data_IF_614874626538
#
_entry.id   IF_614874626538
#
_cell.length_a   1.000
_cell.length_b   1.000
_cell.length_c   1.000
_cell.angle_alpha   90.00
_cell.angle_beta   90.00
_cell.angle_gamma   90.00
#
_symmetry.space_group_name_H-M   'P 1'
#
loop_
_entity.id
_entity.type
_entity.pdbx_description
1 polymer ?
#
# COMPACT_ATOMS: atom_id res chain seq x y z
N UNK A 1 -12.67 20.11 -17.41
CA UNK A 1 -13.32 20.46 -16.18
C UNK A 1 -14.58 18.87 -15.55
N UNK A 2 -14.72 18.79 -17.07
CA UNK A 2 -15.56 17.13 -16.67
C UNK A 2 -15.16 15.94 -16.12
N UNK A 3 -13.79 15.92 -16.20
CA UNK A 3 -13.49 14.50 -15.26
C UNK A 3 -13.25 14.43 -14.17
N UNK A 4 -12.61 15.73 -13.44
CA UNK A 4 -13.29 16.08 -11.76
C UNK A 4 -14.17 15.57 -11.85
N UNK A 5 -15.45 15.78 -12.50
CA UNK A 5 -16.77 14.84 -12.00
C UNK A 5 -17.04 13.65 -11.95
N UNK A 6 -15.99 12.80 -12.76
CA UNK A 6 -16.25 11.73 -13.30
C UNK A 6 -15.15 10.69 -11.74
N UNK A 7 -14.43 11.87 -10.93
CA UNK A 7 -13.68 11.30 -9.92
C UNK A 7 -14.17 11.79 -8.56
N UNK A 8 -15.09 12.44 -8.56
CA UNK A 8 -16.07 13.22 -7.35
C UNK A 8 -16.23 12.31 -6.29
N UNK A 9 -16.59 12.35 -4.84
CA UNK A 9 -16.77 11.54 -4.30
C UNK A 9 -18.14 11.35 -4.08
N UNK A 10 -19.11 10.68 -4.09
CA UNK A 10 -20.57 11.22 -4.28
C UNK A 10 -21.21 10.59 -2.65
N UNK A 11 -22.40 10.72 -2.67
CA UNK A 11 -22.81 9.98 -1.46
C UNK A 11 -23.34 8.57 -1.12
N UNK A 12 -22.85 8.25 -2.57
CA UNK A 12 -22.92 6.43 -2.78
C UNK A 12 -21.87 6.09 -1.82
N UNK A 13 -20.32 6.55 -1.79
CA UNK A 13 -19.22 6.01 -1.90
C UNK A 13 -18.78 6.46 -0.07
N UNK A 14 -20.57 7.35 0.25
CA UNK A 14 -19.94 7.33 2.31
C UNK A 14 -21.16 6.01 2.41
N UNK A 15 -20.80 5.31 3.47
CA UNK A 15 -21.09 3.74 3.72
C UNK A 15 -22.17 4.58 4.63
N UNK A 16 -23.70 5.03 4.08
CA UNK A 16 -24.54 5.76 4.47
C UNK A 16 -25.68 4.61 5.04
N UNK A 17 -26.18 4.77 6.20
CA UNK A 17 -27.41 3.58 6.39
C UNK A 17 -28.67 4.16 6.21
N UNK A 18 -29.62 3.80 6.29
CA UNK A 18 -31.02 4.31 6.37
C UNK A 18 -31.34 5.57 7.05
N UNK A 19 -31.06 5.19 8.13
CA UNK A 19 -31.66 6.34 9.67
C UNK A 19 -30.19 7.47 8.99
N UNK A 20 -29.25 7.15 8.34
CA UNK A 20 -28.11 8.66 7.89
C UNK A 20 -28.98 9.27 7.09
N UNK A 21 -29.70 8.70 5.88
CA UNK A 21 -30.38 9.56 4.78
C UNK A 21 -31.07 10.21 5.60
N UNK A 22 -32.52 9.53 6.04
CA UNK A 22 -33.54 10.02 6.97
C UNK A 22 -32.90 11.37 7.90
N UNK A 23 -32.13 11.54 8.82
CA UNK A 23 -31.65 12.60 9.28
C UNK A 23 -30.73 13.70 8.18
N UNK A 24 -30.23 13.40 7.02
CA UNK A 24 -29.92 14.49 6.00
C UNK A 24 -31.00 15.43 5.28
N UNK A 25 -32.06 14.12 5.22
CA UNK A 25 -33.08 14.44 4.11
C UNK A 25 -34.01 15.17 4.75
N UNK A 26 -34.05 15.08 6.46
CA UNK A 26 -34.49 16.25 7.44
C UNK A 26 -34.30 17.27 6.94
N UNK A 27 -32.94 17.26 7.22
CA UNK A 27 -32.43 18.84 7.88
C UNK A 27 -32.43 19.50 5.89
N UNK A 28 -32.53 18.33 4.98
CA UNK A 28 -32.58 19.80 3.76
C UNK A 28 -34.24 20.29 3.85
N UNK A 29 -35.06 19.20 4.20
CA UNK A 29 -36.22 20.24 3.56
C UNK A 29 -36.81 20.73 4.60
N UNK A 30 -36.60 20.55 6.25
CA UNK A 30 -37.17 21.19 7.46
C UNK A 30 -36.21 22.71 7.75
N UNK A 31 -35.17 22.59 6.87
CA UNK A 31 -33.92 24.04 7.04
C UNK A 31 -33.92 24.39 8.39
N UNK A 32 -34.04 23.63 9.02
CA UNK A 32 -33.89 23.40 11.04
C UNK A 32 -32.35 22.34 10.87
N UNK A 33 -31.64 23.25 11.86
CA UNK A 33 -30.35 21.88 12.49
C UNK A 33 -29.57 21.62 10.86
N UNK A 34 -29.25 22.03 9.92
CA UNK A 34 -27.78 21.51 9.44
C UNK A 34 -26.34 21.65 9.86
N UNK A 35 -26.42 22.05 11.14
CA UNK A 35 -24.93 21.42 12.00
C UNK A 35 -25.25 19.94 12.34
N UNK A 36 -26.39 19.48 12.41
CA UNK A 36 -26.30 18.01 12.95
C UNK A 36 -25.70 16.74 11.81
N UNK A 37 -26.80 17.44 10.35
CA UNK A 37 -26.74 16.85 9.26
C UNK A 37 -24.82 17.07 8.87
N UNK A 38 -24.70 18.15 8.55
CA UNK A 38 -23.08 18.73 8.81
C UNK A 38 -22.11 17.90 9.37
N UNK A 39 -22.48 17.64 10.87
CA UNK A 39 -21.48 16.82 11.51
C UNK A 39 -21.59 15.50 10.92
N UNK A 40 -22.54 14.64 11.13
CA UNK A 40 -22.85 13.42 10.54
C UNK A 40 -22.01 13.07 9.43
N UNK A 41 -22.37 14.12 8.01
CA UNK A 41 -21.62 13.85 6.62
C UNK A 41 -20.42 13.80 7.20
N UNK A 42 -19.62 14.83 7.74
CA UNK A 42 -18.21 15.05 8.07
C UNK A 42 -17.77 13.74 9.09
N UNK A 43 -17.93 13.15 9.64
CA UNK A 43 -17.99 11.77 10.29
C UNK A 43 -17.81 10.58 9.20
N UNK A 44 -18.61 10.42 8.19
CA UNK A 44 -18.32 9.50 7.15
C UNK A 44 -17.38 9.89 6.10
N UNK A 45 -16.30 10.85 6.16
CA UNK A 45 -15.63 11.17 5.33
C UNK A 45 -14.05 11.02 6.78
N UNK A 46 -13.01 10.45 5.85
CA UNK A 46 -11.26 10.49 6.53
C UNK A 46 -10.93 11.57 6.39
N UNK A 47 -11.16 12.43 7.62
CA UNK A 47 -10.47 13.58 8.05
C UNK A 47 -9.16 13.65 7.83
N UNK A 48 -8.42 12.30 7.55
CA UNK A 48 -7.17 12.11 7.19
C UNK A 48 -6.86 11.00 6.64
N UNK A 49 -5.39 10.48 5.92
CA UNK A 49 -5.08 9.40 5.50
C UNK A 49 -4.08 8.64 6.52
N UNK A 50 -4.49 7.42 7.47
CA UNK A 50 -4.41 6.67 8.59
C UNK A 50 -3.13 6.48 8.14
N UNK A 51 -1.43 6.73 8.69
CA UNK A 51 -0.21 6.46 8.29
C UNK A 51 0.36 5.59 9.60
N UNK A 52 -0.45 4.75 9.70
CA UNK A 52 0.53 3.01 10.39
C UNK A 52 1.62 2.85 10.32
N UNK A 53 2.84 3.37 10.48
CA UNK A 53 4.28 3.02 10.53
C UNK A 53 4.69 1.79 11.13
N UNK A 54 4.91 0.46 10.73
CA UNK A 54 5.53 -0.80 11.28
C UNK A 54 7.27 -0.81 11.17
N UNK A 55 7.39 -1.66 12.39
CA UNK A 55 9.00 -1.99 11.76
C UNK A 55 9.33 -3.04 10.75
N UNK A 56 9.96 -3.54 10.80
CA UNK A 56 10.54 -4.80 10.08
C UNK A 56 10.05 -6.19 11.41
N UNK A 57 10.45 -7.33 10.52
CA UNK A 57 10.39 -8.16 11.81
C UNK A 57 11.60 -8.36 12.85
N UNK A 58 11.43 -9.39 13.80
CA UNK A 58 11.98 -9.12 14.95
C UNK A 58 13.15 -10.28 14.19
N UNK A 59 12.96 -11.44 13.54
CA UNK A 59 13.83 -11.88 12.90
C UNK A 59 13.87 -12.15 11.61
N UNK A 60 14.59 -11.81 10.33
CA UNK A 60 14.08 -11.65 8.80
C UNK A 60 14.43 -12.67 8.58
N UNK A 61 14.81 -13.83 8.95
CA UNK A 61 14.66 -15.03 8.93
C UNK A 61 13.13 -15.96 8.80
N UNK A 62 12.49 -15.66 9.85
CA UNK A 62 11.20 -16.30 10.20
C UNK A 62 10.13 -14.90 9.34
N UNK A 63 10.65 -14.16 9.69
CA UNK A 63 8.89 -13.27 8.94
C UNK A 63 8.26 -12.74 9.92
N UNK A 64 7.25 -12.27 9.52
CA UNK A 64 5.72 -11.68 9.98
C UNK A 64 5.15 -13.28 10.73
N UNK A 65 4.25 -13.27 11.95
CA UNK A 65 3.62 -14.54 11.99
C UNK A 65 2.59 -14.88 11.10
N UNK A 66 2.56 -14.81 9.79
CA UNK A 66 1.69 -14.65 8.97
C UNK A 66 2.52 -15.94 7.62
N UNK A 67 1.11 -16.85 6.98
CA UNK A 67 1.30 -17.54 5.79
C UNK A 67 1.47 -17.14 4.76
N UNK A 68 2.67 -16.85 3.80
CA UNK A 68 2.85 -16.51 2.52
C UNK A 68 1.97 -17.24 1.38
N UNK A 69 0.66 -15.84 0.77
CA UNK A 69 0.62 -16.80 -0.92
C UNK A 69 1.31 -16.00 -1.78
N UNK A 70 2.09 -17.18 -2.27
CA UNK A 70 3.27 -16.67 -4.05
C UNK A 70 1.89 -16.22 -4.59
N UNK A 71 0.43 -16.55 -4.72
CA UNK A 71 0.01 -15.73 -6.20
C UNK A 71 -0.99 -14.28 -5.46
N UNK A 72 -0.67 -14.07 -4.62
CA UNK A 72 -1.07 -12.55 -4.11
C UNK A 72 0.12 -11.92 -4.30
N UNK A 73 1.31 -12.28 -4.02
CA UNK A 73 2.76 -12.56 -3.56
C UNK A 73 3.44 -11.86 -5.43
N UNK A 74 3.34 -12.15 -6.36
CA UNK A 74 2.69 -12.31 -7.76
C UNK A 74 2.35 -10.86 -8.20
N UNK A 75 0.95 -10.62 -7.74
CA UNK A 75 0.17 -9.37 -7.78
C UNK A 75 0.97 -8.38 -7.37
N UNK A 76 1.11 -8.22 -5.88
CA UNK A 76 1.88 -7.09 -5.53
C UNK A 76 3.72 -6.84 -6.29
N UNK A 77 4.18 -7.95 -6.82
CA UNK A 77 5.19 -7.66 -7.30
C UNK A 77 5.13 -6.87 -8.42
N UNK A 78 4.01 -7.42 -9.33
CA UNK A 78 3.87 -7.28 -10.71
C UNK A 78 3.17 -5.49 -10.52
N UNK A 79 2.23 -5.97 -9.82
CA UNK A 79 1.11 -4.22 -9.72
C UNK A 79 1.89 -3.27 -9.18
N UNK A 80 3.19 -3.44 -7.76
CA UNK A 80 3.50 -2.36 -7.09
C UNK A 80 4.65 -2.14 -7.48
N UNK A 81 5.43 -3.12 -7.26
CA UNK A 81 6.68 -3.29 -7.17
C UNK A 81 7.64 -2.80 -8.72
N UNK A 82 6.85 -3.75 -9.65
CA UNK A 82 7.40 -2.79 -10.99
C UNK A 82 7.38 -2.09 -11.73
N UNK A 83 5.72 -1.17 -11.01
CA UNK A 83 5.47 0.13 -11.79
C UNK A 83 6.86 1.12 -11.68
N UNK A 84 7.35 1.09 -10.42
CA UNK A 84 8.59 1.88 -10.17
C UNK A 84 10.17 1.49 -10.55
N UNK A 85 9.80 0.23 -10.99
CA UNK A 85 11.47 -0.70 -11.10
C UNK A 85 11.85 -1.01 -12.03
N UNK A 86 10.60 -1.65 -12.88
CA UNK A 86 10.64 -2.03 -14.51
C UNK A 86 11.58 -0.43 -15.18
N UNK A 87 11.99 -1.29 -15.97
CA UNK A 87 12.64 -0.21 -17.23
C UNK A 87 13.43 0.56 -16.26
N UNK A 88 13.61 0.76 -14.88
CA UNK A 88 14.52 1.71 -14.02
C UNK A 88 13.38 3.39 -14.47
N UNK A 89 12.29 3.00 -14.50
CA UNK A 89 11.53 4.33 -15.02
C UNK A 89 11.93 5.53 -13.80
N UNK A 90 11.46 5.14 -12.29
CA UNK A 90 11.62 6.12 -11.45
C UNK A 90 12.50 5.39 -10.41
N UNK A 91 13.05 3.85 -10.30
CA UNK A 91 14.25 3.65 -9.32
C UNK A 91 15.32 3.21 -10.49
N UNK A 92 16.52 3.48 -10.24
CA UNK A 92 17.63 3.09 -10.87
C UNK A 92 17.94 1.70 -10.05
N UNK A 93 17.30 0.45 -9.47
CA UNK A 93 17.44 -0.48 -9.30
C UNK A 93 16.71 -1.21 -10.22
N UNK A 94 16.74 -2.01 -10.91
CA UNK A 94 15.98 -2.68 -11.63
C UNK A 94 15.57 -3.80 -11.62
N UNK A 95 13.97 -4.34 -11.78
CA UNK A 95 13.35 -5.83 -11.00
C UNK A 95 12.97 -5.63 -12.34
N UNK A 96 12.86 -7.18 -12.55
CA UNK A 96 12.14 -8.06 -14.24
C UNK A 96 11.65 -9.20 -13.52
N UNK A 97 11.04 -10.21 -14.82
CA UNK A 97 10.87 -11.02 -14.32
C UNK A 97 11.73 -12.26 -14.38
N UNK A 98 13.18 -11.82 -13.97
CA UNK A 98 14.17 -13.09 -14.50
C UNK A 98 14.66 -13.74 -12.83
N UNK A 99 15.02 -15.09 -12.96
CA UNK A 99 15.60 -16.01 -12.36
C UNK A 99 16.89 -15.33 -11.03
N UNK A 100 17.62 -14.42 -12.10
CA UNK A 100 19.31 -13.70 -11.71
C UNK A 100 18.36 -12.72 -10.74
N UNK A 101 16.79 -11.93 -10.99
CA UNK A 101 16.57 -10.93 -9.78
C UNK A 101 15.99 -11.97 -8.78
N UNK A 102 15.01 -12.73 -8.84
CA UNK A 102 14.49 -13.63 -7.93
C UNK A 102 15.32 -14.26 -7.01
N UNK A 103 16.61 -14.91 -7.38
CA UNK A 103 17.72 -15.20 -6.58
C UNK A 103 18.21 -14.10 -5.90
N UNK A 104 18.54 -13.17 -6.61
CA UNK A 104 19.39 -11.64 -6.01
C UNK A 104 18.39 -11.27 -4.40
N UNK A 105 17.43 -11.09 -4.79
CA UNK A 105 16.09 -11.02 -4.11
C UNK A 105 15.63 -11.71 -2.61
N UNK A 106 15.85 -12.76 -3.52
CA UNK A 106 15.44 -13.91 -2.22
C UNK A 106 16.54 -13.95 -0.90
N UNK A 107 17.53 -13.65 -1.52
CA UNK A 107 18.82 -13.91 -0.75
C UNK A 107 19.06 -12.91 -0.26
N UNK A 108 18.91 -11.79 -0.24
CA UNK A 108 18.51 -10.55 0.47
C UNK A 108 17.67 -10.80 1.51
N UNK A 109 16.43 -11.33 1.44
CA UNK A 109 15.31 -11.19 2.52
C UNK A 109 15.89 -11.06 3.91
N UNK A 110 16.21 -12.17 4.14
CA UNK A 110 17.11 -12.21 5.68
C UNK A 110 18.00 -11.27 6.21
N UNK A 111 18.68 -10.40 5.38
CA UNK A 111 19.70 -9.23 5.51
C UNK A 111 19.17 -7.66 5.80
N UNK A 112 19.94 -7.55 6.65
CA UNK A 112 19.81 -6.15 7.37
C UNK A 112 20.63 -5.33 6.03
N UNK A 113 20.24 -4.89 4.87
CA UNK A 113 20.60 -4.43 3.97
C UNK A 113 19.45 -3.30 3.05
N UNK A 114 19.40 -2.77 2.29
CA UNK A 114 18.97 -1.79 1.23
C UNK A 114 18.00 -2.73 0.19
N UNK A 115 18.12 -3.89 0.23
CA UNK A 115 17.87 -4.66 -0.74
C UNK A 115 16.92 -6.02 0.07
N UNK A 116 16.83 -6.22 1.37
CA UNK A 116 16.28 -6.71 1.90
C UNK A 116 14.52 -5.81 1.87
N UNK A 117 13.51 -6.59 1.10
CA UNK A 117 11.93 -6.58 1.40
C UNK A 117 11.44 -5.85 2.50
N UNK A 118 11.83 -6.45 3.98
CA UNK A 118 10.90 -6.12 4.77
C UNK A 118 11.98 -4.82 5.14
N UNK A 119 13.52 -4.72 5.08
CA UNK A 119 13.66 -3.48 5.23
C UNK A 119 13.31 -2.08 4.87
N UNK A 120 13.46 -2.48 3.23
CA UNK A 120 13.12 -1.31 2.22
C UNK A 120 12.02 -0.84 2.19
N UNK A 121 10.83 -1.91 2.70
CA UNK A 121 9.44 -1.75 2.87
C UNK A 121 8.94 -0.77 3.68
N UNK A 122 9.32 -0.85 5.24
CA UNK A 122 9.14 -0.66 6.34
C UNK A 122 9.81 0.83 6.81
N UNK A 123 11.57 1.32 6.13
CA UNK A 123 11.99 1.99 6.39
C UNK A 123 12.41 3.11 4.95
N UNK A 124 11.65 2.57 3.86
CA UNK A 124 12.01 3.28 2.65
C UNK A 124 13.64 3.62 2.60
N UNK A 125 14.01 4.54 1.15
CA UNK A 125 15.52 4.56 1.12
C UNK A 125 15.30 6.29 0.94
N UNK A 126 16.82 6.93 1.44
CA UNK A 126 17.05 8.47 1.49
C UNK A 126 17.37 8.61 -0.13
N UNK A 127 16.83 9.79 -0.71
CA UNK A 127 17.53 10.01 -1.82
C UNK A 127 19.04 10.35 -1.43
N UNK A 128 20.01 10.12 -3.07
CA UNK A 128 21.84 9.98 -2.66
C UNK A 128 21.67 11.61 -3.48
N UNK A 129 22.90 12.13 -2.93
CA UNK A 129 23.55 13.65 -4.09
C UNK A 129 23.85 13.26 -5.59
N UNK A 130 22.86 14.24 -6.08
CA UNK A 130 22.55 13.56 -7.84
C UNK A 130 21.80 12.98 -7.97
N UNK A 131 20.70 11.79 -7.14
CA UNK A 131 19.97 11.20 -7.39
C UNK A 131 18.59 10.99 -6.49
N UNK A 132 17.84 11.65 -6.84
CA UNK A 132 16.31 12.19 -6.46
C UNK A 132 15.39 11.11 -5.97
N UNK A 133 15.82 9.91 -6.57
CA UNK A 133 14.99 8.44 -6.66
C UNK A 133 15.46 8.52 -4.98
N UNK A 134 14.41 8.05 -4.49
CA UNK A 134 14.06 7.21 -3.10
C UNK A 134 12.18 6.19 -3.52
N UNK A 135 13.08 5.19 -2.46
CA UNK A 135 11.38 4.03 -2.32
C UNK A 135 10.64 4.71 -0.75
N UNK A 136 9.71 5.06 -1.28
CA UNK A 136 8.93 5.29 0.16
C UNK A 136 8.93 4.33 1.26
N UNK A 137 8.13 4.73 2.47
CA UNK A 137 8.42 4.11 3.92
C UNK A 137 6.46 3.95 3.37
N UNK A 138 6.50 2.46 3.31
CA UNK A 138 4.76 2.06 3.34
C UNK A 138 4.44 1.91 4.82
N UNK A 139 3.57 2.37 4.81
CA UNK A 139 1.93 2.64 5.86
C UNK A 139 1.72 0.67 5.87
N UNK A 140 1.01 0.46 7.19
CA UNK A 140 0.42 -0.59 7.26
C UNK A 140 -0.54 -0.81 6.21
N UNK A 141 -1.88 0.55 6.20
CA UNK A 141 -2.72 0.65 5.19
C UNK A 141 -2.82 0.86 3.62
N UNK A 142 -1.36 0.57 3.06
CA UNK A 142 -0.55 0.62 1.50
C UNK A 142 0.18 -0.97 1.44
N UNK A 143 0.38 -1.46 2.73
CA UNK A 143 1.41 -2.59 3.09
C UNK A 143 1.35 -3.17 4.08
N UNK A 144 0.50 -4.51 3.86
CA UNK A 144 0.64 -5.09 5.73
C UNK A 144 1.05 -5.82 5.47
N UNK A 145 1.44 -6.37 6.87
CA UNK A 145 2.18 -7.50 6.78
C UNK A 145 2.09 -8.92 6.12
N UNK A 146 1.06 -9.06 5.84
CA UNK A 146 0.53 -10.45 5.28
C UNK A 146 1.05 -10.32 3.78
N UNK A 147 0.68 -9.12 3.11
CA UNK A 147 0.86 -8.43 1.81
C UNK A 147 2.89 -8.71 1.74
N UNK A 148 3.09 -8.43 2.67
CA UNK A 148 5.22 -8.78 2.71
C UNK A 148 4.86 -10.24 3.00
N UNK A 149 4.23 -11.15 3.48
CA UNK A 149 4.62 -12.59 3.64
C UNK A 149 4.08 -12.90 2.33
N UNK A 150 3.41 -12.49 1.51
CA UNK A 150 3.02 -12.93 -0.12
C UNK A 150 3.87 -12.51 -0.82
N UNK A 151 4.49 -11.09 -0.84
CA UNK A 151 5.53 -10.94 -1.50
C UNK A 151 6.99 -12.17 -1.70
N UNK A 152 7.35 -12.13 0.15
CA UNK A 152 8.23 -13.33 0.41
C UNK A 152 8.06 -14.47 -0.62
N UNK A 153 6.86 -15.31 -0.56
CA UNK A 153 6.39 -16.68 -0.33
C UNK A 153 6.52 -16.47 -2.36
N UNK A 154 6.56 -15.68 -3.26
CA UNK A 154 6.55 -15.67 -4.36
C UNK A 154 7.66 -15.27 -4.85
N UNK A 155 8.61 -14.65 -4.25
CA UNK A 155 9.91 -14.72 -4.34
C UNK A 155 10.56 -15.26 -4.07
N UNK A 156 10.68 -16.76 -3.52
CA UNK A 156 11.36 -17.68 -2.58
C UNK A 156 11.04 -18.56 -3.40
N UNK A 157 9.72 -18.82 -4.30
CA UNK A 157 9.25 -19.61 -5.01
C UNK A 157 9.82 -19.75 -6.36
N UNK A 158 9.41 -18.61 -7.12
CA UNK A 158 10.43 -18.06 -8.43
C UNK A 158 12.01 -18.29 -8.22
N UNK A 159 12.30 -17.65 -7.24
CA UNK A 159 13.94 -18.42 -6.88
C UNK A 159 14.45 -19.63 -6.86
N UNK A 160 13.22 -20.68 -6.97
CA UNK A 160 13.42 -22.08 -6.37
C UNK A 160 13.40 -22.58 -8.29
N UNK A 161 11.81 -22.39 -8.69
CA UNK A 161 11.70 -22.86 -9.90
C UNK A 161 12.53 -22.28 -11.43
N UNK A 162 12.89 -23.25 -11.70
CA UNK A 162 13.36 -22.83 -13.24
C UNK A 162 14.67 -23.68 -13.54
#
# INVERSE_FOLDING_TARGET
MAYLWTIELKLGDLQLNESDYQQINKALTQKNQPSEAIALLKSKYLTGSPATFSPPPTDWNIGYAEEGNPKNGKRIYQLSCLHCHQDMRYSFFELDGSKATFQFLSKHIPRFTRYSIYQVARWGTTPLPGKRAYMPQYTLEKMNNQQLEDLRAYLEEEAKNL
#
